data_IF_176102128361
#
_entry.id   IF_176102128361
#
_cell.length_a   1.000
_cell.length_b   1.000
_cell.length_c   1.000
_cell.angle_alpha   90.00
_cell.angle_beta   90.00
_cell.angle_gamma   90.00
#
_symmetry.space_group_name_H-M   'P 1'
#
loop_
_entity.id
_entity.type
_entity.pdbx_description
1 polymer ?
#
# COMPACT_ATOMS: atom_id res chain seq x y z
N UNK A 1 -15.49 1.51 -14.40
CA UNK A 1 -14.56 2.01 -13.52
C UNK A 1 -13.64 1.38 -12.38
N UNK A 2 -14.43 0.65 -12.35
CA UNK A 2 -12.98 -0.31 -11.68
C UNK A 2 -12.17 -1.10 -12.59
N UNK A 3 -12.35 -1.82 -13.36
CA UNK A 3 -11.71 -2.66 -14.51
C UNK A 3 -10.63 -1.00 -14.90
N UNK A 4 -10.82 0.18 -15.00
CA UNK A 4 -10.03 1.15 -15.16
C UNK A 4 -8.54 1.39 -13.86
N UNK A 5 -9.49 1.11 -12.62
CA UNK A 5 -8.52 1.08 -11.22
C UNK A 5 -7.87 0.17 -11.01
N UNK A 6 -8.13 -1.02 -11.73
CA UNK A 6 -7.37 -2.09 -11.51
C UNK A 6 -6.18 -2.73 -12.31
N UNK A 7 -6.48 -2.57 -14.21
CA UNK A 7 -5.74 -2.99 -14.86
C UNK A 7 -5.46 -1.81 -16.09
N UNK A 8 -5.96 -0.66 -15.79
CA UNK A 8 -5.59 0.36 -16.79
C UNK A 8 -4.06 1.17 -16.11
N UNK A 9 -3.91 1.17 -14.95
CA UNK A 9 -2.83 2.03 -14.78
C UNK A 9 -1.77 2.02 -15.38
N UNK A 10 -0.92 2.76 -15.90
CA UNK A 10 -0.03 2.43 -16.51
C UNK A 10 1.45 1.77 -15.68
N UNK A 11 1.65 2.27 -14.71
CA UNK A 11 2.74 1.64 -13.66
C UNK A 11 2.11 0.14 -13.66
N UNK A 12 1.82 -0.17 -13.21
CA UNK A 12 0.91 -1.20 -12.98
C UNK A 12 0.74 -2.21 -14.07
N UNK A 13 0.52 -1.79 -15.38
CA UNK A 13 0.76 -2.66 -16.34
C UNK A 13 2.41 -3.06 -16.89
N UNK A 14 3.19 -2.01 -16.72
CA UNK A 14 4.52 -2.17 -16.92
C UNK A 14 5.21 -2.91 -16.17
N UNK A 15 4.78 -3.25 -14.86
CA UNK A 15 5.76 -3.62 -13.99
C UNK A 15 5.22 -5.09 -13.73
N UNK A 16 3.86 -5.46 -13.85
CA UNK A 16 2.79 -6.52 -14.21
C UNK A 16 2.98 -7.11 -15.30
N UNK A 17 3.54 -6.84 -16.61
CA UNK A 17 3.77 -7.40 -18.05
C UNK A 17 4.50 -8.58 -17.64
N UNK A 18 5.76 -8.49 -16.93
CA UNK A 18 6.86 -9.36 -16.76
C UNK A 18 7.14 -10.52 -16.23
N UNK A 19 7.56 -11.54 -16.65
CA UNK A 19 7.52 -12.66 -15.27
C UNK A 19 8.25 -12.56 -14.63
N UNK A 20 8.03 -11.76 -13.14
CA UNK A 20 8.94 -11.37 -12.14
C UNK A 20 7.86 -11.92 -10.76
N UNK A 21 8.44 -11.41 -9.68
CA UNK A 21 7.85 -12.02 -8.50
C UNK A 21 6.63 -11.00 -8.07
N UNK A 22 6.66 -10.01 -8.79
CA UNK A 22 5.60 -8.94 -8.37
C UNK A 22 4.34 -9.26 -9.42
N UNK A 23 4.16 -9.80 -10.26
CA UNK A 23 3.32 -10.22 -10.70
C UNK A 23 2.43 -11.18 -9.96
N UNK A 24 3.15 -12.11 -9.70
CA UNK A 24 2.62 -13.08 -8.42
C UNK A 24 2.83 -12.43 -7.12
N UNK A 25 3.24 -11.60 -6.56
CA UNK A 25 2.68 -10.92 -5.60
C UNK A 25 1.13 -10.26 -6.06
N UNK A 26 1.23 -9.30 -6.68
CA UNK A 26 0.44 -8.62 -6.86
C UNK A 26 -1.27 -9.30 -7.78
N UNK A 27 -0.97 -10.94 -7.58
CA UNK A 27 -1.67 -11.81 -8.42
C UNK A 27 -2.58 -12.62 -6.85
N UNK A 28 -1.22 -12.76 -6.37
CA UNK A 28 -1.94 -13.17 -4.84
C UNK A 28 -2.68 -12.50 -3.82
N UNK A 29 -2.26 -10.82 -3.96
CA UNK A 29 -2.38 -9.65 -3.22
C UNK A 29 -4.36 -9.75 -3.97
N UNK A 30 -4.75 -10.17 -4.90
CA UNK A 30 -6.04 -9.99 -5.24
C UNK A 30 -6.93 -11.50 -4.72
N UNK A 31 -6.24 -12.27 -5.25
CA UNK A 31 -6.86 -13.54 -4.42
C UNK A 31 -7.05 -13.58 -2.87
N UNK A 32 -6.01 -13.01 -2.20
CA UNK A 32 -6.44 -12.46 -0.49
C UNK A 32 -7.10 -11.60 0.00
N UNK A 33 -7.31 -10.73 -0.91
CA UNK A 33 -7.96 -9.48 -0.93
C UNK A 33 -9.54 -9.99 -1.15
N UNK A 34 -10.11 -11.04 -2.36
CA UNK A 34 -11.22 -11.28 -2.57
C UNK A 34 -11.42 -12.30 -1.62
N UNK A 35 -10.59 -13.06 -1.17
CA UNK A 35 -11.16 -14.37 -0.20
C UNK A 35 -11.36 -13.86 1.12
N UNK A 36 -10.99 -12.37 1.83
CA UNK A 36 -10.78 -11.74 2.80
C UNK A 36 -12.40 -11.52 2.85
N UNK A 37 -12.34 -10.52 1.98
CA UNK A 37 -13.78 -9.75 1.16
C UNK A 37 -14.76 -10.73 1.91
N UNK A 38 -15.14 -12.00 0.75
CA UNK A 38 -16.09 -12.57 0.82
C UNK A 38 -16.53 -13.45 2.15
N UNK A 39 -15.19 -13.36 2.35
CA UNK A 39 -15.06 -14.74 3.28
C UNK A 39 -15.84 -13.64 4.81
N UNK A 40 -15.37 -12.40 4.89
CA UNK A 40 -15.75 -12.00 6.15
C UNK A 40 -16.97 -11.46 5.82
N UNK A 41 -17.87 -10.75 4.97
CA UNK A 41 -19.28 -10.35 5.16
C UNK A 41 -20.23 -11.57 4.37
N UNK A 42 -19.99 -12.77 3.90
CA UNK A 42 -20.42 -13.90 3.68
C UNK A 42 -20.20 -15.11 5.27
N UNK A 43 -19.89 -16.10 4.08
CA UNK A 43 -19.45 -17.25 5.15
C UNK A 43 -17.79 -17.73 4.35
N UNK A 44 -17.23 -18.23 5.42
CA UNK A 44 -16.08 -18.91 5.02
C UNK A 44 -16.11 -20.12 4.47
N UNK A 45 -15.84 -20.68 3.60
CA UNK A 45 -15.82 -21.58 2.43
C UNK A 45 -14.22 -22.65 2.46
N UNK A 46 -14.70 -23.83 2.37
CA UNK A 46 -13.01 -24.13 2.44
C UNK A 46 -12.33 -23.64 1.92
N UNK A 47 -12.80 -23.40 0.38
CA UNK A 47 -12.06 -22.91 -0.96
C UNK A 47 -11.79 -21.51 -0.52
N UNK A 48 -12.37 -20.70 0.22
CA UNK A 48 -11.94 -19.48 0.71
C UNK A 48 -10.87 -19.43 1.76
N UNK A 49 -10.79 -20.51 2.37
CA UNK A 49 -9.62 -20.32 3.81
C UNK A 49 -8.30 -21.24 2.87
N UNK A 50 -8.62 -22.36 1.91
CA UNK A 50 -7.56 -22.71 0.89
C UNK A 50 -6.52 -21.34 0.26
N UNK A 51 -7.58 -20.69 -0.55
CA UNK A 51 -7.00 -19.06 -1.28
C UNK A 51 -6.59 -18.25 0.10
N UNK A 52 -6.56 -18.04 1.04
CA UNK A 52 -6.50 -17.20 1.89
C UNK A 52 -4.81 -18.01 2.82
N UNK A 53 -4.89 -19.31 2.87
CA UNK A 53 -3.40 -19.96 3.06
C UNK A 53 -2.33 -19.43 2.28
N UNK A 54 -2.62 -20.09 0.53
CA UNK A 54 -2.25 -19.95 0.00
C UNK A 54 -2.02 -18.84 -0.83
N UNK A 55 -2.54 -17.85 -0.68
CA UNK A 55 -1.72 -16.40 -1.04
C UNK A 55 -1.26 -15.90 0.07
N UNK A 56 -1.47 -16.40 1.12
CA UNK A 56 -0.52 -16.06 2.41
C UNK A 56 0.93 -16.55 2.75
N UNK A 57 0.85 -17.73 2.28
CA UNK A 57 2.41 -18.55 1.61
C UNK A 57 2.94 -18.17 0.79
N UNK A 58 2.53 -17.35 -0.40
CA UNK A 58 3.63 -17.33 -1.90
C UNK A 58 3.54 -16.15 -1.32
N UNK A 59 2.71 -14.67 -0.95
CA UNK A 59 3.26 -13.54 -0.16
C UNK A 59 4.38 -13.99 0.29
N UNK A 60 4.34 -14.83 1.63
CA UNK A 60 5.39 -14.98 2.53
C UNK A 60 6.75 -15.36 1.73
N UNK A 61 7.04 -15.88 1.09
CA UNK A 61 7.48 -16.46 0.24
C UNK A 61 8.12 -15.38 -0.85
N UNK A 62 7.58 -14.51 -1.37
CA UNK A 62 8.21 -13.42 -2.22
C UNK A 62 8.65 -12.29 -1.75
N UNK A 63 7.78 -11.63 -0.91
CA UNK A 63 7.93 -10.38 0.02
C UNK A 63 7.23 -10.44 1.79
N UNK A 64 8.41 -11.11 2.36
CA UNK A 64 7.64 -11.08 3.85
C UNK A 64 6.69 -10.21 4.46
N UNK A 65 7.71 -9.02 4.02
CA UNK A 65 6.70 -7.65 4.80
C UNK A 65 5.48 -7.76 4.37
N UNK A 66 5.02 -7.75 2.89
CA UNK A 66 4.15 -7.63 2.67
C UNK A 66 2.61 -7.81 3.69
N UNK A 67 3.06 -9.15 3.74
CA UNK A 67 2.11 -9.99 4.72
C UNK A 67 1.90 -9.34 5.89
N UNK A 68 3.03 -9.07 6.60
CA UNK A 68 3.21 -8.48 8.17
C UNK A 68 2.61 -7.13 8.10
N UNK A 69 2.43 -6.58 7.21
CA UNK A 69 1.63 -5.50 7.02
C UNK A 69 0.12 -5.46 6.42
N UNK A 70 -0.41 -6.96 5.73
CA UNK A 70 -1.78 -7.15 5.66
C UNK A 70 -2.21 -7.65 6.80
N UNK A 71 -1.62 -8.30 7.84
CA UNK A 71 -2.18 -8.66 9.29
C UNK A 71 -2.85 -7.68 9.55
N UNK A 72 -2.45 -6.11 10.31
CA UNK A 72 -3.06 -5.57 11.33
C UNK A 72 -4.20 -5.08 10.20
N UNK A 73 -4.17 -4.84 9.08
CA UNK A 73 -5.34 -4.30 8.52
C UNK A 73 -6.17 -5.08 7.92
N UNK A 74 -5.99 -6.22 8.10
CA UNK A 74 -6.94 -7.46 7.82
C UNK A 74 -7.87 -7.80 9.53
N UNK A 75 -6.90 -7.48 10.22
CA UNK A 75 -7.76 -7.68 11.69
C UNK A 75 -8.37 -6.59 11.82
N UNK A 76 -8.05 -5.18 11.87
CA UNK A 76 -9.19 -4.23 11.72
C UNK A 76 -10.39 -4.04 10.96
N UNK A 77 -10.23 -4.37 9.71
CA UNK A 77 -11.09 -5.00 8.78
C UNK A 77 -11.82 -5.98 9.66
N UNK A 78 -11.59 -7.39 9.88
CA UNK A 78 -13.05 -8.24 10.70
C UNK A 78 -13.05 -7.29 11.79
N UNK A 79 -12.51 -6.61 12.60
CA UNK A 79 -13.28 -6.34 13.46
C UNK A 79 -14.68 -4.84 13.12
N UNK A 80 -14.38 -4.48 11.87
CA UNK A 80 -15.04 -3.52 11.98
C UNK A 80 -16.46 -3.89 11.26
N UNK A 81 -16.58 -5.20 10.35
CA UNK A 81 -17.42 -5.71 9.65
C UNK A 81 -18.31 -6.81 10.94
N UNK A 82 -17.69 -7.52 11.89
CA UNK A 82 -17.99 -8.48 12.81
C UNK A 82 -18.38 -7.55 14.11
N UNK A 83 -17.85 -6.82 14.52
CA UNK A 83 -18.94 -6.20 15.70
C UNK A 83 -19.33 -4.83 15.36
N UNK A 84 -19.32 -4.26 14.20
CA UNK A 84 -19.94 -3.29 13.74
C UNK A 84 -19.82 -1.80 14.10
N UNK A 85 -18.36 -1.90 14.31
CA UNK A 85 -17.64 -0.29 14.86
C UNK A 85 -17.39 0.53 13.34
N UNK A 86 -17.23 1.44 13.64
CA UNK A 86 -16.70 2.70 12.73
C UNK A 86 -15.46 2.26 12.41
N UNK A 87 -15.53 1.86 11.20
CA UNK A 87 -14.32 1.73 10.03
C UNK A 87 -12.95 2.59 10.78
N UNK A 88 -13.11 3.91 10.89
CA UNK A 88 -12.03 4.54 10.98
C UNK A 88 -11.85 4.53 12.22
N UNK A 89 -12.82 3.92 13.43
CA UNK A 89 -11.91 3.70 14.87
C UNK A 89 -11.55 2.27 15.06
N UNK A 90 -12.27 1.60 14.19
CA UNK A 90 -11.39 -0.04 14.39
C UNK A 90 -9.51 0.04 13.84
N UNK A 91 -9.91 0.65 12.64
CA UNK A 91 -8.22 1.14 12.36
C UNK A 91 -6.87 1.77 13.05
N UNK A 92 -7.83 2.99 13.17
CA UNK A 92 -7.03 4.02 14.17
C UNK A 92 -6.56 2.81 16.04
N UNK A 93 -7.68 2.22 16.68
CA UNK A 93 -7.52 1.52 17.81
C UNK A 93 -6.69 0.06 17.12
N UNK A 94 -6.33 -0.35 15.91
CA UNK A 94 -5.36 -1.63 15.78
C UNK A 94 -4.20 -1.23 15.77
N UNK A 95 -3.76 0.01 14.40
CA UNK A 95 -2.74 0.55 14.44
C UNK A 95 -1.97 0.98 15.68
N UNK A 96 -3.01 2.04 16.86
CA UNK A 96 -2.20 2.38 18.01
C UNK A 96 -2.18 1.10 18.97
N UNK A 97 -2.95 0.12 18.96
CA UNK A 97 -2.22 -1.08 19.74
C UNK A 97 -0.77 -1.62 18.81
N UNK A 98 -0.89 -1.27 17.89
CA UNK A 98 0.46 -2.14 17.44
C UNK A 98 1.43 -1.61 17.32
N UNK A 99 1.22 -0.09 17.38
CA UNK A 99 2.27 1.38 17.84
C UNK A 99 2.86 0.90 19.81
N UNK A 100 1.82 0.73 20.27
CA UNK A 100 2.16 0.10 21.13
C UNK A 100 3.05 -1.18 21.77
N UNK A 101 2.40 -2.03 21.16
CA UNK A 101 2.96 -3.24 21.00
C UNK A 101 4.07 -3.58 20.64
N UNK A 102 4.71 -2.71 19.70
CA UNK A 102 6.08 -2.38 19.02
C UNK A 102 7.05 -1.43 20.00
N UNK A 103 6.74 -0.52 20.97
CA UNK A 103 7.02 0.50 22.23
C UNK A 103 7.64 -0.56 23.44
N UNK A 104 5.88 -1.67 23.85
CA UNK A 104 6.92 -2.28 24.85
C UNK A 104 7.74 -3.78 24.47
N UNK A 105 7.66 -4.12 23.35
CA UNK A 105 8.57 -4.53 22.68
C UNK A 105 10.13 -4.46 22.72
N UNK A 106 10.35 -3.22 22.55
CA UNK A 106 11.78 -2.26 22.61
C UNK A 106 12.33 -2.47 23.81
N UNK A 107 11.69 -2.46 24.53
CA UNK A 107 11.82 -2.28 26.33
C UNK A 107 12.22 -3.52 27.08
N UNK A 108 10.94 -4.83 26.77
CA UNK A 108 10.77 -5.88 27.41
C UNK A 108 11.92 -7.23 26.67
N UNK A 109 12.19 -7.07 25.36
CA UNK A 109 12.39 -8.42 24.66
C UNK A 109 13.27 -7.67 23.86
N UNK A 110 14.65 -7.77 24.06
CA UNK A 110 16.01 -7.14 23.57
C UNK A 110 15.88 -8.25 21.98
N UNK A 111 16.01 -9.00 22.20
CA UNK A 111 16.47 -10.33 21.33
C UNK A 111 15.58 -10.44 19.98
N UNK A 112 14.06 -9.80 20.18
CA UNK A 112 13.37 -9.79 18.27
C UNK A 112 13.43 -8.23 18.44
N UNK A 113 13.99 -7.55 17.41
CA UNK A 113 13.77 -6.39 17.33
C UNK A 113 13.62 -5.64 15.96
N UNK A 114 12.50 -5.52 15.68
CA UNK A 114 11.71 -4.85 14.25
C UNK A 114 12.62 -3.76 13.55
N UNK A 115 12.81 -2.81 14.44
CA UNK A 115 13.59 -2.01 14.05
C UNK A 115 14.95 -2.04 13.55
N UNK A 116 15.82 -2.78 14.01
CA UNK A 116 16.63 -3.44 13.92
C UNK A 116 16.66 -4.05 12.17
N UNK A 117 15.72 -4.93 12.19
CA UNK A 117 15.37 -5.58 10.65
C UNK A 117 15.21 -4.58 9.45
N UNK A 118 14.16 -3.19 10.11
CA UNK A 118 14.01 -2.41 9.18
C UNK A 118 14.99 -1.70 8.75
N UNK A 119 16.36 -1.09 10.03
CA UNK A 119 17.53 -0.25 9.61
C UNK A 119 18.46 -1.04 8.89
N UNK A 120 18.44 -2.22 9.30
CA UNK A 120 19.30 -3.73 8.53
C UNK A 120 18.88 -3.67 7.08
N UNK A 121 17.62 -3.81 6.85
CA UNK A 121 16.78 -4.14 5.47
C UNK A 121 17.70 -2.48 4.81
N UNK A 122 17.71 -1.53 5.73
CA UNK A 122 17.63 -0.42 5.09
C UNK A 122 19.59 0.05 4.40
N UNK A 123 19.88 -0.64 5.42
CA UNK A 123 21.75 -0.95 5.21
C UNK A 123 22.42 -1.48 4.29
N UNK A 124 21.49 -2.63 4.10
CA UNK A 124 21.42 -3.52 2.95
C UNK A 124 21.49 -2.65 1.38
N UNK A 125 20.49 -2.04 1.55
CA UNK A 125 19.89 -1.44 0.41
C UNK A 125 20.83 -0.22 -0.08
N UNK A 126 21.76 0.69 0.78
CA UNK A 126 22.89 1.33 1.03
C UNK A 126 23.94 0.78 0.29
N UNK A 127 24.29 -0.32 0.81
CA UNK A 127 25.60 -1.01 0.79
C UNK A 127 25.32 -1.42 -0.99
N UNK A 128 24.51 -1.37 -2.03
CA UNK A 128 24.22 -1.99 -3.18
C UNK A 128 24.94 -0.71 -4.15
N UNK A 129 25.64 -0.97 -5.27
CA UNK A 129 26.07 0.03 -5.78
C UNK A 129 25.40 1.13 -6.36
N UNK A 130 26.03 2.52 -6.55
CA UNK A 130 25.37 3.65 -6.47
C UNK A 130 24.52 3.13 -7.51
N UNK A 131 22.99 3.08 -7.80
CA UNK A 131 22.53 3.51 -8.98
C UNK A 131 22.06 5.00 -9.35
N UNK A 132 21.98 5.03 -11.03
CA UNK A 132 21.88 6.35 -11.79
C UNK A 132 20.27 7.03 -10.98
N UNK A 133 19.29 6.22 -9.82
CA UNK A 133 18.54 6.89 -9.52
C UNK A 133 18.81 6.92 -8.06
N UNK A 134 19.64 7.12 -7.84
CA UNK A 134 19.69 6.89 -6.39
C UNK A 134 19.50 7.75 -5.63
N UNK A 135 18.86 8.15 -4.11
CA UNK A 135 17.90 9.33 -3.72
C UNK A 135 18.94 9.50 -2.25
N UNK A 136 19.03 10.00 -1.81
CA UNK A 136 19.70 10.83 -0.80
C UNK A 136 18.83 10.22 0.38
N UNK A 137 19.40 9.68 0.81
CA UNK A 137 18.62 8.99 2.55
C UNK A 137 19.12 9.00 3.66
N UNK A 138 18.42 9.82 4.57
CA UNK A 138 19.22 9.50 6.05
C UNK A 138 19.45 7.87 6.28
N UNK A 139 20.69 7.56 7.38
CA UNK A 139 20.56 6.53 7.92
C UNK A 139 19.92 6.36 9.29
N UNK A 140 18.61 4.85 8.84
CA UNK A 140 17.76 4.92 10.15
C UNK A 140 18.54 3.95 10.95
N UNK A 141 18.54 4.48 12.06
CA UNK A 141 19.01 3.89 13.62
C UNK A 141 17.62 2.75 13.97
N UNK A 142 18.30 1.90 14.26
CA UNK A 142 17.06 1.33 15.38
C UNK A 142 16.61 1.71 16.69
N UNK A 143 15.92 2.92 16.31
CA UNK A 143 15.04 3.67 17.45
C UNK A 143 13.92 4.29 17.03
N UNK A 144 13.29 4.70 18.10
CA UNK A 144 12.03 5.49 17.43
C UNK A 144 12.12 6.79 17.23
N UNK A 145 13.21 7.50 17.45
CA UNK A 145 13.69 8.99 17.64
C UNK A 145 14.01 8.93 15.72
N UNK A 146 14.71 7.95 15.48
CA UNK A 146 15.46 8.20 13.87
C UNK A 146 14.26 7.52 12.84
N UNK A 147 13.08 6.56 13.27
CA UNK A 147 12.41 6.65 12.81
C UNK A 147 11.47 7.93 12.54
N UNK A 148 10.97 8.38 13.43
CA UNK A 148 10.43 9.91 13.51
C UNK A 148 10.78 10.93 12.77
N UNK A 149 12.33 11.03 12.54
CA UNK A 149 13.37 12.19 11.62
C UNK A 149 13.00 11.60 10.48
N UNK A 150 13.19 10.34 10.26
CA UNK A 150 13.09 9.77 8.73
C UNK A 150 11.59 9.35 7.86
N UNK A 151 10.62 10.07 8.93
CA UNK A 151 9.01 9.80 8.25
C UNK A 151 8.89 10.94 7.04
N UNK A 152 9.33 11.87 7.29
CA UNK A 152 8.76 12.79 6.19
C UNK A 152 9.73 12.68 5.39
N UNK A 153 10.66 12.67 4.87
CA UNK A 153 11.84 11.78 3.91
C UNK A 153 10.82 10.45 2.95
N UNK A 154 10.56 10.00 4.05
CA UNK A 154 9.59 8.75 3.55
C UNK A 154 8.30 9.19 2.79
N UNK A 155 8.05 9.90 4.01
CA UNK A 155 6.94 10.29 2.94
C UNK A 155 7.19 10.85 1.50
N UNK A 156 8.14 11.41 1.26
CA UNK A 156 8.24 12.60 0.51
C UNK A 156 9.05 11.13 -0.92
N UNK A 157 9.29 10.25 -0.76
CA UNK A 157 10.01 9.72 -1.61
C UNK A 157 9.01 8.56 -2.00
N UNK A 158 7.69 7.60 -0.80
CA UNK A 158 6.96 6.93 -1.34
C UNK A 158 5.85 7.73 -1.85
N UNK A 159 5.58 9.15 -1.67
CA UNK A 159 4.28 9.25 -2.08
C UNK A 159 4.33 10.33 -3.62
N UNK A 160 5.42 11.31 -3.14
CA UNK A 160 5.71 12.43 -4.13
C UNK A 160 5.97 12.43 -5.24
N UNK A 161 7.56 11.31 -4.81
CA UNK A 161 8.42 11.20 -6.36
C UNK A 161 8.00 10.30 -7.08
N UNK A 162 8.26 9.41 -8.46
CA UNK A 162 9.26 10.60 -8.98
C UNK A 162 8.80 12.04 -9.48
N UNK A 163 9.77 13.31 -9.35
CA UNK A 163 9.38 14.11 -9.86
C UNK A 163 9.81 14.55 -11.50
N UNK A 164 9.10 15.17 -11.83
CA UNK A 164 9.15 15.15 -13.54
C UNK A 164 10.84 15.48 -14.25
N UNK A 165 11.58 16.54 -12.99
CA UNK A 165 12.99 17.27 -13.25
C UNK A 165 13.79 15.71 -12.56
N UNK A 166 13.58 14.64 -11.83
CA UNK A 166 14.24 13.38 -11.56
C UNK A 166 14.85 13.05 -12.54
N UNK A 167 15.67 12.56 -13.00
CA UNK A 167 16.53 11.48 -13.72
C UNK A 167 16.20 10.00 -12.86
N UNK A 168 15.41 9.73 -13.03
CA UNK A 168 14.67 7.91 -12.35
C UNK A 168 14.49 7.16 -13.65
N UNK A 169 15.05 7.40 -14.58
CA UNK A 169 14.97 6.35 -16.01
C UNK A 169 13.98 7.43 -16.91
N UNK A 170 14.33 6.53 -17.79
CA UNK A 170 13.90 7.29 -19.82
C UNK A 170 12.32 6.76 -19.63
N UNK A 171 11.58 6.48 -18.74
CA UNK A 171 10.20 6.59 -18.41
C UNK A 171 9.37 7.29 -17.30
N UNK A 172 10.69 8.02 -16.26
CA UNK A 172 10.14 8.70 -15.20
C UNK A 172 9.24 9.84 -15.43
N UNK A 173 9.31 10.29 -16.50
CA UNK A 173 8.22 11.35 -16.64
C UNK A 173 6.45 11.24 -17.02
N UNK A 174 6.65 9.64 -17.13
CA UNK A 174 5.05 9.02 -17.52
C UNK A 174 4.58 8.38 -15.96
N UNK A 175 5.64 8.08 -15.04
CA UNK A 175 5.12 7.64 -14.09
C UNK A 175 4.66 9.10 -13.29
N UNK A 176 5.38 10.46 -13.40
CA UNK A 176 5.23 11.44 -12.16
C UNK A 176 4.38 11.90 -12.76
N UNK A 177 3.71 11.71 -14.01
CA UNK A 177 2.51 12.18 -14.35
C UNK A 177 1.28 11.50 -13.75
N UNK A 178 1.34 10.31 -13.94
CA UNK A 178 0.46 9.27 -13.60
C UNK A 178 0.54 9.68 -11.56
N UNK A 179 1.46 10.10 -10.94
CA UNK A 179 1.28 10.26 -9.32
C UNK A 179 0.65 11.61 -9.47
N UNK A 180 1.11 12.89 -10.15
CA UNK A 180 0.25 14.42 -10.17
C UNK A 180 -1.27 13.63 -10.64
N UNK A 181 -1.52 12.78 -11.41
CA UNK A 181 -2.99 12.70 -11.57
C UNK A 181 -3.68 11.89 -10.71
N UNK A 182 -3.02 10.89 -9.74
CA UNK A 182 -3.32 10.24 -8.41
C UNK A 182 -3.95 11.12 -7.19
N UNK A 183 -2.70 12.42 -7.21
CA UNK A 183 -3.03 13.10 -6.06
C UNK A 183 -4.19 14.33 -6.38
N UNK A 184 -3.95 14.64 -7.84
CA UNK A 184 -5.23 15.45 -7.90
C UNK A 184 -6.54 14.31 -8.19
N UNK A 185 -6.49 13.30 -8.19
CA UNK A 185 -7.92 12.51 -7.78
C UNK A 185 -8.10 12.13 -6.07
N UNK A 186 -7.26 12.31 -5.20
CA UNK A 186 -7.35 11.99 -4.04
C UNK A 186 -7.87 13.21 -3.59
N UNK A 187 -7.55 14.29 -3.67
CA UNK A 187 -7.71 15.67 -3.57
C UNK A 187 -9.37 16.18 -4.65
N UNK A 188 -9.53 15.75 -5.14
CA UNK A 188 -11.28 16.18 -5.94
C UNK A 188 -11.40 14.84 -4.20
N UNK A 189 -11.38 13.86 -4.82
CA UNK A 189 -12.62 12.70 -3.88
C UNK A 189 -12.56 13.79 -2.64
N UNK A 190 -11.82 14.33 -1.83
CA UNK A 190 -12.01 15.26 -0.65
C UNK A 190 -12.84 15.88 -0.56
N UNK A 191 -12.83 16.53 -1.94
CA UNK A 191 -13.94 18.22 -1.87
C UNK A 191 -15.12 17.61 -2.68
N UNK A 192 -14.89 16.58 -2.79
CA UNK A 192 -16.63 16.09 -3.95
C UNK A 192 -17.22 15.05 -3.11
N UNK A 193 -17.05 14.21 -1.94
CA UNK A 193 -17.28 13.54 -1.22
C UNK A 193 -18.77 13.67 -1.15
N UNK A 194 -19.35 12.54 -1.36
CA UNK A 194 -20.81 12.20 -1.46
C UNK A 194 -21.46 11.70 -0.10
N UNK A 195 -21.97 12.34 0.72
CA UNK A 195 -21.98 11.95 1.86
C UNK A 195 -23.39 10.91 2.12
N UNK A 196 -23.99 10.33 0.95
CA UNK A 196 -24.90 9.44 1.02
C UNK A 196 -24.40 8.06 1.15
N UNK A 197 -22.79 8.36 0.83
CA UNK A 197 -21.92 6.63 0.80
C UNK A 197 -21.14 6.08 2.10
N UNK A 198 -21.72 6.74 2.98
CA UNK A 198 -21.83 6.33 4.54
C UNK A 198 -21.76 5.13 4.93
N UNK A 199 -22.56 4.18 3.96
CA UNK A 199 -22.69 2.63 4.27
C UNK A 199 -21.44 1.79 4.28
N UNK A 200 -20.81 2.13 5.25
CA UNK A 200 -19.67 1.08 5.36
C UNK A 200 -18.58 0.64 4.45
N UNK A 201 -17.36 2.00 4.43
CA UNK A 201 -16.61 1.63 3.63
C UNK A 201 -15.42 0.95 4.43
N UNK A 202 -15.70 0.10 5.26
CA UNK A 202 -14.20 -0.86 5.77
C UNK A 202 -13.60 -1.30 5.03
N UNK A 203 -13.90 -2.00 3.80
CA UNK A 203 -12.81 -2.20 2.94
C UNK A 203 -12.20 -1.08 2.01
N UNK A 204 -12.49 0.04 2.01
CA UNK A 204 -11.83 1.17 1.33
C UNK A 204 -10.69 1.81 2.56
N UNK A 205 -11.33 1.51 3.50
CA UNK A 205 -10.01 1.25 4.69
C UNK A 205 -9.26 0.64 5.09
N UNK A 206 -9.37 -0.88 4.69
CA UNK A 206 -8.67 -1.33 4.56
C UNK A 206 -7.17 -1.19 3.62
N UNK A 207 -7.73 -0.95 2.03
CA UNK A 207 -7.25 -0.86 0.74
C UNK A 207 -6.33 0.26 1.58
N UNK A 208 -6.69 1.71 1.58
CA UNK A 208 -5.92 2.75 2.16
C UNK A 208 -4.98 2.99 3.22
N UNK A 209 -5.53 2.26 4.73
CA UNK A 209 -4.60 1.90 5.45
C UNK A 209 -2.98 1.01 4.79
N UNK A 210 -3.84 -0.25 4.41
CA UNK A 210 -2.54 -1.27 4.09
C UNK A 210 -1.90 -0.50 3.00
N UNK A 211 -1.99 0.22 1.58
CA UNK A 211 -1.54 1.09 0.81
C UNK A 211 -0.48 1.89 0.87
N UNK A 212 -1.41 2.82 2.00
CA UNK A 212 -0.44 3.90 2.69
C UNK A 212 1.05 3.55 3.46
N UNK A 213 0.63 1.99 4.73
CA UNK A 213 1.19 1.37 5.41
C UNK A 213 2.90 0.90 4.59
N UNK A 214 2.46 0.47 3.36
CA UNK A 214 3.39 -0.25 2.58
C UNK A 214 3.88 1.14 1.54
N UNK A 215 3.21 1.97 0.81
CA UNK A 215 4.48 2.61 0.32
C UNK A 215 5.19 3.56 1.51
N UNK A 216 4.83 3.92 2.49
CA UNK A 216 5.80 4.86 3.41
C UNK A 216 6.81 3.57 4.17
N UNK A 217 6.92 2.11 4.15
CA UNK A 217 7.59 1.08 4.43
C UNK A 217 8.78 0.95 3.19
N UNK A 218 8.24 1.42 2.21
CA UNK A 218 9.38 1.12 0.61
C UNK A 218 9.91 2.60 0.61
N UNK A 219 9.04 3.60 1.25
CA UNK A 219 10.00 5.30 1.17
C UNK A 219 11.00 5.32 1.87
N UNK A 220 10.65 4.44 3.41
CA UNK A 220 12.01 3.91 4.33
C UNK A 220 13.20 3.36 4.21
N UNK A 221 12.92 2.24 3.13
CA UNK A 221 13.95 1.37 3.25
C UNK A 221 13.98 1.39 1.66
N UNK A 222 14.08 1.74 0.76
CA UNK A 222 14.76 1.37 -0.66
C UNK A 222 15.18 3.33 -1.13
N UNK A 223 16.21 3.01 -0.99
CA UNK A 223 17.19 4.80 -1.49
C UNK A 223 17.08 4.90 -3.07
N UNK A 224 16.22 4.31 -3.83
CA UNK A 224 16.36 4.34 -5.35
C UNK A 224 14.71 4.64 -6.27
N UNK A 225 15.01 5.46 -6.75
CA UNK A 225 13.29 6.19 -7.28
C UNK A 225 12.76 4.89 -8.39
N UNK A 226 13.69 4.51 -9.29
CA UNK A 226 12.97 3.68 -10.00
C UNK A 226 12.63 2.53 -9.20
N UNK A 227 13.25 1.79 -8.03
CA UNK A 227 12.87 0.78 -7.36
C UNK A 227 11.47 1.19 -7.13
N UNK A 228 11.47 2.15 -6.36
CA UNK A 228 10.23 2.85 -5.55
C UNK A 228 8.80 2.72 -6.06
N UNK A 229 9.04 3.26 -7.35
CA UNK A 229 8.10 3.11 -8.93
C UNK A 229 7.40 1.55 -8.90
N UNK A 230 8.48 0.92 -8.84
CA UNK A 230 8.16 -0.75 -9.48
C UNK A 230 7.48 -1.42 -8.29
N UNK A 231 7.98 -0.71 -6.64
CA UNK A 231 7.25 -1.42 -5.94
C UNK A 231 5.60 -0.66 -5.22
N UNK A 232 5.49 0.68 -5.50
CA UNK A 232 4.36 1.44 -5.38
C UNK A 232 3.37 0.84 -6.22
N UNK A 233 3.55 0.68 -7.56
CA UNK A 233 2.57 -0.23 -8.70
C UNK A 233 1.88 -1.47 -8.07
N UNK A 234 2.51 -2.24 -7.23
CA UNK A 234 1.68 -3.35 -7.42
C UNK A 234 0.57 -2.62 -6.23
N UNK A 235 0.84 -1.71 -5.25
CA UNK A 235 -0.19 -1.52 -3.93
C UNK A 235 -1.39 -0.37 -4.96
N UNK A 236 -1.49 0.68 -5.73
CA UNK A 236 -1.67 1.53 -6.46
C UNK A 236 -3.23 1.07 -6.77
N UNK A 237 -3.39 0.13 -7.38
CA UNK A 237 -4.50 -0.59 -8.03
C UNK A 237 -5.35 -0.83 -6.84
N UNK A 238 -5.01 -0.96 -5.48
CA UNK A 238 -6.03 -1.17 -4.46
C UNK A 238 -6.58 0.38 -3.72
N UNK A 239 -5.25 1.46 -3.90
CA UNK A 239 -6.05 2.51 -3.71
C UNK A 239 -7.11 3.25 -4.29
N UNK A 240 -6.39 3.46 -6.07
CA UNK A 240 -7.11 3.95 -6.69
C UNK A 240 -8.38 3.74 -7.46
N UNK A 241 -8.87 2.09 -7.30
CA UNK A 241 -10.04 1.41 -7.73
C UNK A 241 -11.21 1.90 -7.05
N UNK A 242 -10.82 2.06 -5.29
CA UNK A 242 -11.97 2.66 -4.46
C UNK A 242 -12.37 4.14 -4.83
N UNK A 243 -11.05 5.39 -5.00
CA UNK A 243 -11.78 6.36 -5.19
C UNK A 243 -12.04 6.41 -6.50
N UNK A 244 -11.69 5.74 -7.77
CA UNK A 244 -13.08 5.97 -8.96
C UNK A 244 -13.87 5.32 -8.80
N UNK A 245 -14.14 4.60 -8.00
CA UNK A 245 -15.87 4.15 -7.33
C UNK A 245 -16.51 5.06 -6.80
N UNK A 246 -15.74 5.28 -5.69
CA UNK A 246 -16.85 6.78 -4.66
C UNK A 246 -16.91 7.86 -5.75
N UNK A 247 -16.19 8.24 -6.99
CA UNK A 247 -16.26 9.81 -7.32
C UNK A 247 -17.63 9.74 -8.16
N UNK A 248 -18.32 10.34 -8.23
CA UNK A 248 -19.52 10.81 -8.87
C UNK A 248 -19.29 11.34 -10.09
N UNK A 249 -19.16 10.81 -11.12
CA UNK A 249 -19.10 11.56 -12.33
C UNK A 249 -20.38 11.83 -13.19
N UNK A 250 -20.34 13.18 -13.55
CA UNK A 250 -21.07 13.63 -13.86
C UNK A 250 -21.95 13.37 -14.90
N UNK A 251 -23.11 13.48 -15.34
CA UNK A 251 -23.81 12.60 -16.05
C UNK A 251 -23.40 12.79 -17.80
N UNK A 252 -22.98 14.28 -18.08
CA UNK A 252 -22.35 14.51 -19.22
C UNK A 252 -21.36 14.24 -19.61
N UNK A 253 -20.52 13.32 -19.35
CA UNK A 253 -19.26 12.82 -19.40
C UNK A 253 -19.42 11.67 -19.66
N UNK A 254 -20.76 10.67 -18.93
CA UNK A 254 -21.02 9.10 -19.15
C UNK A 254 -21.71 8.69 -20.12
N UNK A 255 -22.65 10.02 -21.01
CA UNK A 255 -22.77 9.99 -22.59
C UNK A 255 -21.89 10.17 -23.28
N UNK A 256 -21.20 10.08 -23.10
CA UNK A 256 -19.52 10.21 -23.99
C UNK A 256 -19.05 8.43 -23.77
N UNK A 257 -19.72 7.87 -22.85
CA UNK A 257 -18.33 6.65 -22.16
C UNK A 257 -19.43 5.06 -22.59
N UNK A 258 -20.22 5.32 -23.68
CA UNK A 258 -20.99 4.01 -23.60
C UNK A 258 -20.05 3.39 -24.98
N UNK A 259 -19.73 1.98 -23.80
CA UNK A 259 -18.95 1.06 -24.23
C UNK A 259 -19.76 0.12 -23.54
#
# INVERSE_FOLDING_TARGET
MAIIGCFLLPSTLYFSSGIHKDLVTFSMLGIFCYCLYFGVEQRMTIKRWAGLILSSIAILLTRNFILVALIPASVAFIISIKKQWPPVRSFLLVYATGFLLLLVQQITLPSIQPLKIISQKQADFLDLPVAASQLTTHKLEPTLGSLFQNLPQAFNHGFLRPYIWENAGKFAVFFALEIILYILLLCWMLFRRDPSTRKNNAFICFAVAFTVMMILVTGLIIPNSSSIIRYKSIYLPLLITPILCNIRVPNRVLKHINL
#
